data_IF_118452239283
#
_entry.id   IF_118452239283
#
_cell.length_a   1.000
_cell.length_b   1.000
_cell.length_c   1.000
_cell.angle_alpha   90.00
_cell.angle_beta   90.00
_cell.angle_gamma   90.00
#
_symmetry.space_group_name_H-M   'P 1'
#
loop_
_entity.id
_entity.type
_entity.pdbx_description
1 polymer ?
#
# COMPACT_ATOMS: atom_id res chain seq x y z
N UNK A 1 2.13 5.35 25.10
CA UNK A 1 1.81 5.75 25.83
C UNK A 1 1.50 4.87 27.16
N UNK A 2 2.07 5.47 28.24
CA UNK A 2 1.11 4.78 29.44
C UNK A 2 0.56 5.57 30.81
N UNK A 3 0.21 5.19 31.75
CA UNK A 3 -0.60 6.01 32.59
C UNK A 3 0.05 7.42 33.06
N UNK A 4 1.34 7.35 33.06
CA UNK A 4 2.38 8.12 33.34
C UNK A 4 3.27 9.32 32.76
N UNK A 5 2.98 8.61 31.23
CA UNK A 5 3.52 9.06 30.22
C UNK A 5 3.31 9.23 28.91
N UNK A 6 2.69 10.71 28.47
CA UNK A 6 2.26 11.20 27.09
C UNK A 6 3.56 11.81 26.13
N UNK A 7 3.74 11.18 24.85
CA UNK A 7 4.62 11.68 23.95
C UNK A 7 4.20 12.25 22.82
N UNK A 8 4.15 13.72 22.51
CA UNK A 8 3.72 13.77 21.25
C UNK A 8 4.58 13.08 19.98
N UNK A 9 3.38 12.78 19.21
CA UNK A 9 3.64 11.93 17.81
C UNK A 9 3.94 13.13 16.58
N UNK A 10 4.93 13.33 15.96
CA UNK A 10 4.67 13.95 14.65
C UNK A 10 5.02 12.81 13.21
N UNK A 11 3.73 13.23 12.91
CA UNK A 11 3.66 11.89 11.62
C UNK A 11 4.83 12.87 10.43
N UNK A 12 5.68 12.39 9.19
CA UNK A 12 5.75 12.73 7.85
C UNK A 12 5.70 12.00 6.98
N UNK A 13 4.83 12.41 5.92
CA UNK A 13 4.99 11.38 4.57
C UNK A 13 6.24 11.77 3.85
N UNK A 14 6.57 10.71 2.91
CA UNK A 14 7.04 10.63 2.26
C UNK A 14 7.34 9.64 1.48
N UNK A 15 8.24 9.74 0.10
CA UNK A 15 7.59 9.38 -1.00
C UNK A 15 8.14 7.46 -1.02
N UNK A 16 7.48 7.02 -0.93
CA UNK A 16 7.19 5.16 -1.65
C UNK A 16 9.09 5.24 -1.95
N UNK A 17 9.54 4.35 -1.11
CA UNK A 17 11.29 4.21 -1.73
C UNK A 17 11.11 2.94 -2.83
N UNK A 18 12.08 3.28 -3.29
CA UNK A 18 12.54 2.47 -5.10
C UNK A 18 13.76 2.52 -4.76
N UNK A 19 13.99 1.13 -5.79
CA UNK A 19 15.13 0.30 -5.82
C UNK A 19 15.75 1.23 -6.60
N UNK A 20 17.25 1.83 -6.81
CA UNK A 20 18.12 2.45 -7.41
C UNK A 20 17.92 2.70 -9.18
N UNK A 21 17.88 0.91 -9.09
CA UNK A 21 17.59 0.71 -10.82
C UNK A 21 16.18 0.55 -11.29
N UNK A 22 15.34 0.43 -10.28
CA UNK A 22 13.68 0.03 -10.42
C UNK A 22 13.12 1.30 -10.69
N UNK A 23 11.65 0.99 -11.54
CA UNK A 23 10.68 1.87 -11.55
C UNK A 23 9.95 2.21 -10.83
N UNK A 24 9.37 3.49 -11.02
CA UNK A 24 8.59 4.23 -10.14
C UNK A 24 7.30 3.67 -10.22
N UNK A 25 6.74 2.77 -9.07
CA UNK A 25 5.62 1.89 -9.25
C UNK A 25 5.29 2.28 -7.76
N UNK A 26 3.76 2.46 -7.92
CA UNK A 26 2.62 2.85 -6.71
C UNK A 26 2.04 1.98 -6.98
N UNK A 27 1.41 0.90 -5.82
CA UNK A 27 0.11 0.19 -6.16
C UNK A 27 -1.11 1.20 -5.33
N UNK A 28 -2.01 1.18 -6.31
CA UNK A 28 -3.29 1.73 -6.09
C UNK A 28 -4.14 0.98 -5.57
N UNK A 29 -4.68 1.05 -3.89
CA UNK A 29 -5.51 1.01 -3.48
C UNK A 29 -6.64 1.98 -2.70
N UNK A 30 -8.03 1.53 -2.70
CA UNK A 30 -8.95 2.85 -2.81
C UNK A 30 -10.49 1.91 -2.41
N UNK A 31 -11.23 2.26 -1.71
CA UNK A 31 -12.40 2.14 -1.67
C UNK A 31 -13.49 2.21 -3.41
N UNK A 32 -14.47 1.63 -4.18
CA UNK A 32 -14.80 1.43 -4.93
C UNK A 32 -16.22 2.13 -4.42
N UNK A 33 -17.02 2.45 -5.36
CA UNK A 33 -18.25 2.83 -5.53
C UNK A 33 -19.13 2.11 -6.79
N UNK A 34 -20.19 1.27 -6.06
CA UNK A 34 -21.09 0.07 -7.09
C UNK A 34 -22.36 0.39 -7.18
N UNK A 35 -22.97 1.28 -8.21
CA UNK A 35 -24.40 0.81 -8.54
C UNK A 35 -24.76 -0.34 -8.33
N UNK A 36 -25.86 -0.71 -7.37
CA UNK A 36 -26.75 -1.96 -7.29
C UNK A 36 -27.87 -1.90 -8.12
N UNK A 37 -28.59 -2.99 -8.41
CA UNK A 37 -29.75 -3.58 -8.82
C UNK A 37 -30.64 -2.92 -8.45
N UNK A 38 -31.93 -1.99 -8.49
CA UNK A 38 -32.66 -1.15 -8.10
C UNK A 38 -33.55 -0.77 -9.25
N UNK A 39 -34.72 -0.37 -8.72
CA UNK A 39 -35.46 0.62 -9.60
C UNK A 39 -34.96 1.64 -10.71
N UNK A 40 -35.39 2.10 -11.94
CA UNK A 40 -34.86 2.57 -12.48
C UNK A 40 -34.61 4.75 -11.62
N UNK A 41 -35.64 4.44 -10.73
CA UNK A 41 -35.40 5.85 -10.31
C UNK A 41 -34.48 5.86 -9.07
N UNK A 42 -34.15 4.74 -8.50
CA UNK A 42 -32.41 4.07 -7.13
C UNK A 42 -31.45 4.36 -7.97
N UNK A 43 -31.34 3.31 -9.49
CA UNK A 43 -30.04 3.65 -10.29
C UNK A 43 -30.08 4.89 -10.43
N UNK A 44 -30.73 6.18 -11.09
CA UNK A 44 -30.87 7.27 -11.66
C UNK A 44 -30.11 8.17 -10.77
N UNK A 45 -31.04 7.80 -9.33
CA UNK A 45 -30.39 8.98 -7.80
C UNK A 45 -28.98 8.23 -7.75
N UNK A 46 -28.63 7.38 -7.63
CA UNK A 46 -27.51 6.57 -7.33
C UNK A 46 -26.26 7.16 -8.02
N UNK A 47 -26.03 7.01 -9.58
CA UNK A 47 -25.95 8.15 -10.46
C UNK A 47 -25.56 9.43 -10.78
N UNK A 48 -26.67 10.26 -10.34
CA UNK A 48 -26.70 11.63 -10.03
C UNK A 48 -25.72 11.86 -8.66
N UNK A 49 -25.70 11.20 -7.80
CA UNK A 49 -25.11 11.45 -6.38
C UNK A 49 -23.84 10.90 -6.58
N UNK A 50 -23.24 10.01 -7.80
CA UNK A 50 -21.67 9.56 -8.00
C UNK A 50 -21.05 10.99 -9.04
N UNK A 51 -22.28 11.43 -9.71
CA UNK A 51 -21.11 13.10 -10.94
C UNK A 51 -21.50 13.71 -9.52
N UNK A 52 -22.01 14.42 -8.95
CA UNK A 52 -22.19 15.19 -7.79
C UNK A 52 -20.76 14.92 -6.84
N UNK A 53 -20.63 13.86 -6.55
CA UNK A 53 -19.59 13.34 -5.35
C UNK A 53 -18.05 13.61 -6.42
N UNK A 54 -17.93 12.89 -7.35
CA UNK A 54 -16.70 13.24 -7.96
C UNK A 54 -16.36 14.56 -8.58
N UNK A 55 -17.44 15.97 -8.50
CA UNK A 55 -17.50 17.00 -9.13
C UNK A 55 -15.89 17.66 -8.14
N UNK A 56 -15.12 18.52 -8.87
CA UNK A 56 -13.71 18.80 -8.18
C UNK A 56 -13.98 19.11 -6.72
N UNK A 57 -14.93 20.33 -6.22
CA UNK A 57 -15.54 21.03 -5.09
C UNK A 57 -15.46 19.57 -4.19
N UNK A 58 -16.94 19.09 -4.56
CA UNK A 58 -16.76 17.96 -3.51
C UNK A 58 -15.99 16.81 -3.00
N UNK A 59 -15.27 16.34 -4.38
CA UNK A 59 -14.32 15.46 -4.16
C UNK A 59 -12.91 15.74 -3.36
N UNK A 60 -12.72 17.14 -3.49
CA UNK A 60 -11.63 18.12 -2.61
C UNK A 60 -12.01 17.84 -0.98
N UNK A 61 -12.98 18.76 -0.61
CA UNK A 61 -13.55 18.46 0.62
C UNK A 61 -13.53 17.06 0.94
N UNK A 62 -14.28 15.70 0.34
CA UNK A 62 -14.22 14.33 0.80
C UNK A 62 -12.83 13.94 0.78
N UNK A 63 -11.83 14.44 0.42
CA UNK A 63 -9.72 13.81 0.45
C UNK A 63 -9.50 14.85 1.31
N UNK A 64 -9.56 16.45 1.68
CA UNK A 64 -9.22 16.87 2.61
C UNK A 64 -9.78 15.90 4.30
N UNK A 65 -10.95 15.64 4.31
CA UNK A 65 -11.87 14.95 5.30
C UNK A 65 -11.60 13.50 5.80
N UNK A 66 -11.27 12.53 4.85
CA UNK A 66 -10.89 11.57 4.81
C UNK A 66 -9.30 11.19 4.71
N UNK A 67 -8.58 11.93 4.11
CA UNK A 67 -7.24 11.59 3.45
C UNK A 67 -7.35 10.70 2.55
N UNK A 68 -8.72 10.18 1.72
CA UNK A 68 -8.32 9.83 -0.10
C UNK A 68 -8.03 10.47 -0.73
N UNK A 69 -7.66 10.45 -2.06
CA UNK A 69 -6.89 11.23 -3.19
C UNK A 69 -8.45 11.53 -4.12
N UNK A 70 -8.42 12.73 -4.28
CA UNK A 70 -9.51 12.80 -5.60
C UNK A 70 -9.44 12.25 -6.67
N UNK A 71 -10.60 11.82 -7.13
CA UNK A 71 -10.52 10.59 -8.48
C UNK A 71 -10.32 11.37 -9.87
N UNK A 72 -10.46 12.57 -10.04
CA UNK A 72 -10.18 13.67 -11.26
C UNK A 72 -8.85 14.30 -11.04
N UNK A 73 -8.02 14.33 -12.49
CA UNK A 73 -7.22 15.14 -12.46
C UNK A 73 -7.47 16.19 -11.99
N UNK A 74 -8.65 16.76 -12.22
CA UNK A 74 -8.77 18.48 -11.98
C UNK A 74 -8.92 18.83 -10.63
N UNK A 75 -9.39 17.80 -9.97
CA UNK A 75 -9.18 17.84 -8.15
C UNK A 75 -7.84 17.50 -7.81
N UNK A 76 -7.16 16.35 -8.37
CA UNK A 76 -6.07 15.90 -7.99
C UNK A 76 -4.95 16.47 -7.82
N UNK A 77 -4.81 17.58 -7.42
CA UNK A 77 -3.34 18.59 -7.90
C UNK A 77 -3.41 19.41 -6.29
N UNK A 78 -2.62 19.86 -5.74
CA UNK A 78 -2.35 20.51 -4.72
C UNK A 78 -2.86 21.80 -4.93
N UNK A 79 -2.46 22.37 -6.15
CA UNK A 79 -3.21 24.04 -6.60
C UNK A 79 -4.48 24.32 -6.02
N UNK A 80 -5.09 23.37 -6.95
CA UNK A 80 -6.62 22.85 -6.95
C UNK A 80 -7.26 22.57 -5.38
N UNK A 81 -6.60 21.99 -4.49
CA UNK A 81 -6.64 21.45 -3.06
C UNK A 81 -6.83 22.65 -2.04
N UNK A 82 -5.44 23.59 -2.32
CA UNK A 82 -5.04 24.72 -1.88
C UNK A 82 -6.47 25.93 -1.98
N UNK A 83 -6.46 26.00 -3.14
CA UNK A 83 -7.44 26.75 -3.75
C UNK A 83 -8.93 26.55 -3.25
N UNK A 84 -9.46 25.92 -2.83
CA UNK A 84 -10.36 25.29 -1.95
C UNK A 84 -10.99 26.01 -0.79
N UNK A 85 -9.68 26.55 -0.49
CA UNK A 85 -9.49 27.49 1.57
C UNK A 85 -9.78 26.57 2.50
N UNK A 86 -9.99 25.04 2.04
CA UNK A 86 -10.71 24.11 3.27
C UNK A 86 -9.11 24.39 4.29
N UNK A 87 -9.54 24.46 5.91
CA UNK A 87 -8.66 24.24 6.56
C UNK A 87 -8.17 22.85 6.89
N UNK A 88 -6.60 22.65 6.79
CA UNK A 88 -6.19 21.34 6.65
C UNK A 88 -4.99 21.30 7.79
N UNK A 89 -4.64 20.24 8.98
CA UNK A 89 -3.44 19.88 9.38
C UNK A 89 -2.03 19.50 8.64
N UNK A 90 -0.66 20.12 9.75
CA UNK A 90 0.57 19.92 8.79
C UNK A 90 0.60 18.44 8.06
N UNK A 91 0.06 17.44 8.77
CA UNK A 91 -0.34 16.16 8.53
C UNK A 91 -0.63 15.48 6.94
N UNK A 92 -2.27 16.22 7.36
CA UNK A 92 -2.50 16.17 5.72
C UNK A 92 -2.36 16.69 4.68
N UNK A 93 -2.00 17.86 4.94
CA UNK A 93 -1.18 18.98 3.76
C UNK A 93 -0.29 17.65 3.57
N UNK A 94 1.08 17.54 4.20
CA UNK A 94 2.07 16.58 3.90
C UNK A 94 1.36 15.41 3.01
N UNK A 95 0.49 14.59 3.21
CA UNK A 95 -0.21 13.33 2.95
C UNK A 95 -0.53 13.62 1.61
N UNK A 96 -1.41 14.90 1.50
CA UNK A 96 -2.07 14.81 -0.43
C UNK A 96 -1.03 15.54 -1.15
N UNK A 97 0.09 16.13 -0.36
CA UNK A 97 1.34 16.65 -1.30
C UNK A 97 2.17 15.54 -1.97
N UNK A 98 2.50 14.49 -1.26
CA UNK A 98 3.11 13.41 -1.63
C UNK A 98 2.21 12.60 -2.43
N UNK A 99 0.98 12.29 -2.04
CA UNK A 99 0.33 11.51 -2.52
C UNK A 99 -0.06 11.98 -3.82
N UNK A 100 -0.28 12.69 -4.00
CA UNK A 100 -0.97 13.59 -5.90
C UNK A 100 0.32 13.34 -6.37
N UNK A 101 1.46 13.90 -5.92
CA UNK A 101 3.10 13.54 -6.76
C UNK A 101 3.39 12.44 -6.87
N UNK A 102 3.08 11.63 -6.23
CA UNK A 102 3.08 10.00 -6.74
C UNK A 102 2.01 9.42 -7.55
N UNK A 103 0.96 9.87 -7.46
CA UNK A 103 0.03 9.21 -8.70
C UNK A 103 0.59 10.34 -9.98
N UNK A 104 1.01 11.44 -10.18
CA UNK A 104 1.10 12.24 -11.07
C UNK A 104 2.20 11.88 -11.66
N UNK A 105 3.41 11.59 -11.06
CA UNK A 105 4.89 10.80 -11.29
C UNK A 105 5.16 9.35 -11.75
N UNK A 106 3.94 8.75 -11.13
CA UNK A 106 4.67 7.25 -10.99
C UNK A 106 3.56 6.19 -11.62
N UNK A 107 3.72 5.41 -12.28
CA UNK A 107 3.02 3.93 -12.73
C UNK A 107 2.17 3.74 -11.56
N UNK A 108 0.79 3.88 -12.12
CA UNK A 108 -0.28 3.01 -10.88
C UNK A 108 -0.38 1.65 -11.18
N UNK A 109 -0.22 1.05 -9.98
CA UNK A 109 -0.51 -0.57 -10.40
C UNK A 109 -1.99 -1.43 -9.43
N UNK A 110 -3.01 -1.95 -10.17
CA UNK A 110 -4.04 -2.95 -9.66
C UNK A 110 -4.29 -3.79 -9.78
N UNK A 111 -4.31 -4.44 -8.58
CA UNK A 111 -4.24 -5.96 -8.73
C UNK A 111 -5.35 -6.64 -9.37
N UNK A 112 -5.11 -7.50 -10.47
CA UNK A 112 -5.92 -7.98 -11.23
C UNK A 112 -6.68 -9.08 -10.43
N UNK A 113 -8.05 -8.86 -10.61
CA UNK A 113 -8.85 -9.86 -10.00
C UNK A 113 -8.62 -11.60 -10.67
N UNK A 114 -8.39 -12.17 -10.31
CA UNK A 114 -8.45 -13.80 -11.09
C UNK A 114 -8.79 -14.61 -10.12
N UNK A 115 -9.06 -16.07 -10.43
CA UNK A 115 -9.47 -16.82 -9.63
C UNK A 115 -8.53 -17.56 -8.92
N UNK A 116 -8.10 -17.92 -7.27
CA UNK A 116 -7.34 -17.89 -6.60
C UNK A 116 -6.67 -16.44 -5.93
N UNK A 117 -6.89 -15.55 -6.42
CA UNK A 117 -6.10 -14.64 -6.73
C UNK A 117 -5.54 -13.83 -5.01
N UNK A 118 -6.85 -14.89 -4.30
CA UNK A 118 -6.52 -14.47 -2.84
C UNK A 118 -5.80 -14.88 -1.83
N UNK A 119 -5.75 -16.22 -2.16
CA UNK A 119 -5.05 -17.32 -1.87
C UNK A 119 -3.75 -16.87 -2.34
N UNK A 120 -3.47 -16.80 -3.54
CA UNK A 120 -2.02 -16.40 -4.02
C UNK A 120 -1.34 -14.80 -3.43
N UNK A 121 -2.09 -13.88 -3.19
CA UNK A 121 -1.91 -12.74 -2.24
C UNK A 121 -1.20 -13.25 -0.48
N UNK A 122 -1.97 -14.08 -0.52
CA UNK A 122 -1.61 -14.58 1.01
C UNK A 122 0.11 -15.37 1.18
N UNK A 123 0.22 -16.01 -0.27
CA UNK A 123 2.07 -16.77 -0.74
C UNK A 123 2.65 -15.52 -0.35
N UNK A 124 2.59 -14.55 -1.31
CA UNK A 124 3.13 -13.36 -1.25
C UNK A 124 3.27 -12.69 -0.09
N UNK A 125 2.23 -12.39 1.17
CA UNK A 125 2.40 -11.77 2.34
C UNK A 125 2.90 -12.43 2.97
N UNK A 126 2.90 -14.01 3.35
CA UNK A 126 3.29 -14.83 4.26
C UNK A 126 4.63 -15.29 4.04
N UNK A 127 5.24 -15.50 2.64
CA UNK A 127 6.12 -16.01 2.71
C UNK A 127 7.60 -16.29 2.82
N UNK A 128 7.78 -14.92 2.26
CA UNK A 128 9.10 -14.02 3.05
C UNK A 128 9.29 -13.86 4.72
N UNK A 129 8.03 -13.69 5.36
CA UNK A 129 7.90 -13.23 6.66
C UNK A 129 7.88 -14.88 7.19
N UNK A 130 7.83 -15.92 7.50
CA UNK A 130 7.65 -17.42 7.57
C UNK A 130 8.87 -17.19 7.50
N UNK A 131 9.29 -17.14 6.25
CA UNK A 131 10.97 -17.77 5.91
C UNK A 131 11.99 -17.23 6.62
N UNK A 132 11.80 -15.60 7.10
CA UNK A 132 12.49 -14.76 7.95
C UNK A 132 12.76 -15.34 9.42
N UNK A 133 11.46 -15.99 10.11
CA UNK A 133 11.10 -16.28 10.86
C UNK A 133 11.81 -17.95 11.50
N UNK A 134 11.63 -18.15 10.61
CA UNK A 134 12.47 -19.47 10.59
C UNK A 134 13.67 -19.77 10.22
N UNK A 135 14.63 -18.83 9.72
CA UNK A 135 16.18 -18.64 9.81
C UNK A 135 16.71 -17.76 11.20
N UNK A 136 15.60 -16.96 11.72
CA UNK A 136 16.14 -16.11 12.61
C UNK A 136 15.94 -17.22 13.70
N UNK A 137 15.19 -18.10 13.54
CA UNK A 137 14.94 -18.95 15.11
C UNK A 137 16.19 -20.17 14.70
N UNK A 138 17.28 -21.01 13.49
CA UNK A 138 18.13 -21.31 13.34
C UNK A 138 18.92 -20.72 13.58
N UNK A 139 19.28 -19.29 13.58
CA UNK A 139 20.29 -18.34 13.64
C UNK A 139 20.46 -18.37 15.30
N UNK A 140 19.62 -18.18 16.03
CA UNK A 140 19.22 -17.76 17.51
C UNK A 140 19.62 -19.45 18.16
N UNK A 141 19.18 -20.32 17.75
CA UNK A 141 19.85 -21.75 17.98
C UNK A 141 21.46 -21.87 17.85
N UNK A 142 21.98 -21.72 16.91
CA UNK A 142 23.41 -21.63 16.53
C UNK A 142 23.91 -20.62 17.73
N UNK A 143 23.99 -19.46 18.25
CA UNK A 143 24.13 -18.60 18.65
C UNK A 143 24.04 -19.34 19.81
N UNK A 144 22.86 -19.47 20.03
CA UNK A 144 23.14 -20.06 21.84
C UNK A 144 23.78 -21.63 21.88
N UNK A 145 24.36 -22.37 21.39
CA UNK A 145 25.16 -23.63 20.86
C UNK A 145 26.50 -23.04 20.75
N UNK A 146 26.73 -21.86 21.00
CA UNK A 146 28.47 -21.01 21.38
C UNK A 146 28.76 -20.69 19.62
N UNK A 147 28.17 -20.53 18.78
CA UNK A 147 28.61 -19.86 17.12
C UNK A 147 28.64 -18.62 17.14
N UNK A 148 29.53 -17.80 16.56
CA UNK A 148 29.33 -16.36 16.36
C UNK A 148 28.24 -16.21 15.64
N UNK A 149 27.40 -15.24 15.93
CA UNK A 149 26.43 -14.44 15.09
C UNK A 149 26.67 -14.40 13.18
N UNK A 150 28.02 -14.02 12.94
CA UNK A 150 28.48 -13.69 11.59
C UNK A 150 28.30 -15.50 11.03
N UNK A 151 28.60 -16.16 11.53
CA UNK A 151 29.02 -17.95 10.79
C UNK A 151 27.53 -18.42 11.02
N UNK A 152 26.73 -17.92 11.88
CA UNK A 152 25.59 -18.55 12.26
C UNK A 152 24.63 -18.56 11.17
N UNK A 153 24.63 -16.94 10.76
CA UNK A 153 24.06 -16.30 9.70
C UNK A 153 24.27 -16.59 8.43
N UNK A 154 25.72 -17.14 8.01
CA UNK A 154 26.37 -17.06 7.26
C UNK A 154 25.34 -17.78 5.81
N UNK A 155 25.00 -18.89 6.07
CA UNK A 155 24.72 -19.83 4.82
C UNK A 155 22.99 -19.41 4.62
N UNK A 156 22.49 -18.62 5.34
CA UNK A 156 21.25 -17.74 5.08
C UNK A 156 21.18 -16.50 3.61
N UNK A 157 22.75 -16.20 4.09
CA UNK A 157 23.10 -14.96 3.06
C UNK A 157 23.44 -15.27 1.74
N UNK A 158 23.35 -16.22 1.11
CA UNK A 158 24.35 -16.69 -0.03
C UNK A 158 23.09 -16.58 -0.78
N UNK A 159 23.31 -16.26 -2.51
CA UNK A 159 22.62 -16.64 -3.73
C UNK A 159 22.07 -17.62 -3.81
N UNK A 160 22.49 -19.01 -3.27
CA UNK A 160 22.31 -19.94 -3.50
C UNK A 160 20.74 -20.21 -3.04
N UNK A 161 21.21 -19.91 -1.53
CA UNK A 161 19.52 -20.24 -0.51
C UNK A 161 18.85 -18.96 -1.08
N UNK A 162 19.25 -17.53 -1.46
CA UNK A 162 18.55 -17.00 -1.94
C UNK A 162 17.38 -17.21 -3.22
N UNK A 163 18.07 -18.30 -4.56
CA UNK A 163 17.15 -18.89 -5.36
C UNK A 163 16.48 -19.91 -4.89
N UNK A 164 17.25 -21.05 -4.10
CA UNK A 164 16.26 -21.81 -3.30
C UNK A 164 14.87 -21.53 -3.02
N UNK A 165 15.54 -20.59 -2.15
CA UNK A 165 13.56 -20.14 -1.44
C UNK A 165 12.76 -19.55 -2.49
N UNK A 166 13.45 -18.77 -3.81
CA UNK A 166 12.29 -17.58 -4.53
C UNK A 166 12.27 -19.24 -5.67
N UNK A 167 12.73 -20.32 -6.20
CA UNK A 167 12.52 -20.95 -6.74
C UNK A 167 11.21 -22.28 -6.24
N UNK A 168 10.95 -21.86 -4.80
CA UNK A 168 9.68 -22.61 -4.44
C UNK A 168 8.96 -21.66 -3.82
N UNK A 169 8.83 -20.47 -3.99
CA UNK A 169 7.73 -19.32 -3.62
C UNK A 169 7.04 -19.42 -5.09
N UNK A 170 8.03 -19.56 -6.26
CA UNK A 170 7.43 -19.54 -7.68
C UNK A 170 6.74 -20.64 -7.76
N UNK A 171 7.32 -21.59 -7.49
CA UNK A 171 6.60 -23.09 -6.87
C UNK A 171 4.79 -22.83 -6.18
N UNK A 172 5.09 -22.36 -5.26
CA UNK A 172 3.61 -21.88 -4.32
C UNK A 172 2.70 -21.52 -6.01
N UNK A 173 3.36 -20.47 -6.36
CA UNK A 173 2.54 -19.40 -7.19
C UNK A 173 1.78 -19.66 -8.01
N UNK A 174 2.67 -20.99 -9.00
CA UNK A 174 2.36 -21.33 -9.99
C UNK A 174 0.79 -22.53 -9.62
N UNK A 175 0.54 -22.63 -8.78
CA UNK A 175 -0.64 -23.29 -8.49
C UNK A 175 -1.83 -22.70 -8.42
N UNK A 176 -1.73 -21.40 -8.66
CA UNK A 176 -2.55 -20.01 -9.24
C UNK A 176 -2.87 -19.56 -10.57
N UNK A 177 -2.01 -19.83 -11.09
CA UNK A 177 -1.87 -20.01 -13.11
C UNK A 177 -2.64 -20.33 -13.27
N UNK A 178 -4.40 -19.29 -13.52
CA UNK A 178 -4.86 -19.93 -14.46
C UNK A 178 -5.15 -20.03 -16.07
#
# INVERSE_FOLDING_TARGET
>A
TSDTESHDIRMKALPCPTFADGSSVCVQQGAGMAVTNGSEAEVKASVAFLKWMTQPEQNIRFAVGSGYLPVTHAANNMEAIEASGLEMTDAVRDILTIATDEVENNELYTTKAFAGGAAARKVLEYDLSDKAAADRAAVEQRIAAGESAADAQAEFLTDEAFAAWYQGLLGQLKAYEG
#
